data_IF_563701369190
#
_entry.id   IF_563701369190
#
_cell.length_a   1.000
_cell.length_b   1.000
_cell.length_c   1.000
_cell.angle_alpha   90.00
_cell.angle_beta   90.00
_cell.angle_gamma   90.00
#
_symmetry.space_group_name_H-M   'P 1'
#
loop_
_entity.id
_entity.type
_entity.pdbx_description
1 polymer ?
#
# COMPACT_ATOMS: atom_id res chain seq x y z
N UNK A 1 21.17 -3.26 15.66
CA UNK A 1 20.36 -3.84 16.60
C UNK A 1 20.22 -3.40 18.63
N UNK A 2 21.13 -2.76 18.99
CA UNK A 2 21.33 -1.86 20.50
C UNK A 2 20.27 -0.72 20.71
N UNK A 3 20.46 -0.15 19.22
CA UNK A 3 20.05 1.11 19.54
C UNK A 3 18.03 0.79 20.14
N UNK A 4 17.40 0.13 19.10
CA UNK A 4 16.40 0.00 19.40
C UNK A 4 16.00 -0.58 21.01
N UNK A 5 16.76 -1.16 21.53
CA UNK A 5 16.19 -1.68 22.76
C UNK A 5 16.59 -1.30 23.35
N UNK A 6 17.42 0.03 23.71
CA UNK A 6 17.94 1.17 24.25
C UNK A 6 16.97 2.71 24.30
N UNK A 7 15.94 2.30 23.28
CA UNK A 7 15.10 3.54 23.40
C UNK A 7 15.63 4.82 23.22
N UNK A 8 16.67 4.94 22.61
CA UNK A 8 17.86 6.15 22.34
C UNK A 8 17.31 6.92 21.35
N UNK A 9 17.28 7.12 20.50
CA UNK A 9 16.30 7.93 19.59
C UNK A 9 16.69 9.48 19.34
N UNK A 10 17.87 9.89 19.66
CA UNK A 10 18.45 11.09 19.98
C UNK A 10 19.17 10.85 18.46
N UNK A 11 18.76 12.43 17.73
CA UNK A 11 19.16 12.82 16.53
C UNK A 11 20.56 13.43 17.41
N UNK A 12 21.61 13.66 16.14
CA UNK A 12 22.95 14.40 17.10
C UNK A 12 22.70 15.94 16.94
N UNK A 13 22.13 16.70 16.91
CA UNK A 13 21.51 18.03 16.82
C UNK A 13 20.24 18.12 18.21
N UNK A 14 19.43 17.08 18.49
CA UNK A 14 18.88 16.84 19.95
C UNK A 14 17.72 18.05 19.73
N UNK A 15 16.97 18.29 18.69
CA UNK A 15 15.90 18.86 18.06
C UNK A 15 14.89 17.60 18.04
N UNK A 16 13.56 17.61 19.04
CA UNK A 16 12.54 17.35 19.62
C UNK A 16 11.27 17.02 18.32
N UNK A 17 11.85 18.34 17.38
CA UNK A 17 10.80 18.82 16.22
C UNK A 17 10.95 17.96 15.32
N UNK A 18 12.22 17.14 14.80
CA UNK A 18 12.14 16.60 13.93
C UNK A 18 11.11 15.32 13.73
N UNK A 19 10.93 14.56 14.84
CA UNK A 19 10.41 13.63 15.35
C UNK A 19 9.07 14.03 15.30
N UNK A 20 8.59 14.85 15.94
CA UNK A 20 7.35 15.83 16.15
C UNK A 20 6.46 16.10 14.64
N UNK A 21 7.70 16.55 14.22
CA UNK A 21 7.19 16.76 13.06
C UNK A 21 6.68 15.41 11.67
N UNK A 22 7.21 14.78 12.23
CA UNK A 22 7.19 13.40 11.00
C UNK A 22 6.53 12.11 11.17
N UNK A 23 6.49 12.20 12.72
CA UNK A 23 5.87 10.76 13.39
C UNK A 23 4.57 11.42 14.53
N UNK A 24 3.43 12.16 13.35
CA UNK A 24 1.82 11.92 14.28
C UNK A 24 1.80 11.14 13.14
N UNK A 25 2.44 9.87 12.99
CA UNK A 25 1.30 9.08 11.97
C UNK A 25 1.16 7.79 13.13
N UNK A 26 2.08 7.77 14.22
CA UNK A 26 2.27 6.55 15.15
C UNK A 26 0.97 6.93 16.86
N UNK A 27 -0.12 6.73 16.45
CA UNK A 27 -1.11 6.72 18.03
C UNK A 27 -0.56 5.31 18.44
N UNK A 28 0.40 5.66 19.51
CA UNK A 28 1.06 4.29 20.60
C UNK A 28 -0.45 3.40 21.48
N UNK A 29 -1.27 2.58 20.94
CA UNK A 29 -1.91 2.13 21.41
C UNK A 29 -1.38 2.13 22.89
N UNK A 30 -2.11 2.59 23.85
CA UNK A 30 -1.58 2.15 25.29
C UNK A 30 -2.94 1.38 25.30
N UNK A 31 -2.63 -0.36 25.41
CA UNK A 31 -2.92 -1.22 26.09
C UNK A 31 -3.44 -1.21 27.46
N UNK A 32 -4.47 -0.58 28.19
CA UNK A 32 -4.30 -0.76 29.85
C UNK A 32 -4.58 -2.23 30.16
N UNK A 33 -4.20 -2.77 31.18
CA UNK A 33 -4.93 -4.08 31.05
C UNK A 33 -6.43 -3.60 32.41
N UNK A 34 -6.94 -5.09 32.54
CA UNK A 34 -8.29 -4.59 32.98
C UNK A 34 -8.28 -4.44 33.87
N UNK A 35 -10.11 -4.02 34.18
CA UNK A 35 -10.73 -3.75 35.69
C UNK A 35 -12.24 -4.33 35.02
N UNK A 36 -13.00 -4.46 36.62
CA UNK A 36 -13.88 -5.18 36.66
C UNK A 36 -15.32 -4.64 36.39
N UNK A 37 -16.08 -5.55 36.01
CA UNK A 37 -18.19 -5.17 36.14
C UNK A 37 -18.69 -3.86 35.86
N UNK A 38 -20.06 -4.15 35.42
CA UNK A 38 -21.25 -3.97 35.63
C UNK A 38 -22.15 -4.84 34.84
N UNK A 39 -23.38 -4.99 35.27
CA UNK A 39 -24.55 -5.74 34.78
C UNK A 39 -25.29 -4.98 33.98
N UNK A 40 -25.85 -5.44 32.94
CA UNK A 40 -27.66 -5.19 32.75
C UNK A 40 -27.80 -6.78 31.76
N UNK A 41 -29.20 -7.07 31.57
CA UNK A 41 -29.32 -8.36 30.32
C UNK A 41 -30.05 -7.51 29.13
N UNK A 42 -30.39 -8.49 28.32
CA UNK A 42 -30.48 -8.36 26.90
C UNK A 42 -31.87 -8.10 26.76
N UNK A 43 -31.83 -7.72 25.36
CA UNK A 43 -33.21 -7.54 24.53
C UNK A 43 -33.39 -7.26 23.05
N UNK A 44 -33.30 -8.92 22.73
CA UNK A 44 -34.07 -8.89 21.26
C UNK A 44 -32.94 -7.88 19.80
N UNK A 45 -33.06 -9.05 18.91
CA UNK A 45 -32.53 -9.23 17.50
C UNK A 45 -33.49 -8.28 16.79
N UNK A 46 -32.71 -7.20 16.02
CA UNK A 46 -33.60 -6.82 14.36
C UNK A 46 -31.89 -7.12 13.49
N UNK A 47 -31.99 -8.05 12.60
CA UNK A 47 -31.75 -7.97 11.29
C UNK A 47 -31.37 -6.94 10.09
N UNK A 48 -30.46 -6.06 10.33
CA UNK A 48 -31.00 -4.82 8.85
C UNK A 48 -29.82 -5.49 7.96
N UNK A 49 -29.87 -5.97 6.99
CA UNK A 49 -28.88 -5.85 5.73
C UNK A 49 -28.56 -4.23 5.62
N UNK A 50 -27.50 -3.57 5.98
CA UNK A 50 -27.67 -2.82 5.30
C UNK A 50 -26.39 -2.96 4.22
N UNK A 51 -26.52 -2.57 3.36
CA UNK A 51 -26.40 -2.30 2.01
C UNK A 51 -25.30 -1.66 1.62
N UNK A 52 -24.20 -1.54 2.50
CA UNK A 52 -23.31 -0.02 2.06
C UNK A 52 -23.24 0.06 0.85
N UNK A 53 -24.02 0.93 0.51
CA UNK A 53 -23.73 1.94 -0.82
C UNK A 53 -22.39 3.20 -0.36
N UNK A 54 -21.13 2.44 -0.75
CA UNK A 54 -20.04 3.74 -0.39
C UNK A 54 -20.19 4.37 -0.83
N UNK A 55 -20.28 5.82 -0.51
CA UNK A 55 -20.72 6.85 -0.99
C UNK A 55 -19.01 7.47 -1.13
N UNK A 56 -18.44 8.21 -2.34
CA UNK A 56 -17.45 8.26 -2.97
C UNK A 56 -16.92 9.36 -1.36
N UNK A 57 -16.67 9.12 -0.51
CA UNK A 57 -16.14 10.04 0.14
C UNK A 57 -14.62 10.58 -0.28
N UNK A 58 -13.97 11.68 -0.80
CA UNK A 58 -12.84 12.05 -1.29
C UNK A 58 -11.73 11.19 -0.52
N UNK A 59 -11.43 9.79 -1.00
CA UNK A 59 -10.21 9.36 -0.22
C UNK A 59 -9.18 10.43 -0.36
N UNK A 60 -8.45 10.42 0.73
CA UNK A 60 -7.05 10.19 0.98
C UNK A 60 -6.15 9.24 0.57
N UNK A 61 -5.56 9.64 -0.46
CA UNK A 61 -4.81 9.05 -1.28
C UNK A 61 -3.85 8.14 -0.33
N UNK A 62 -3.91 6.95 -0.17
CA UNK A 62 -3.37 5.59 0.32
C UNK A 62 -2.15 5.45 0.16
N UNK A 63 -0.65 6.31 0.48
CA UNK A 63 0.63 6.23 0.32
C UNK A 63 0.32 4.89 0.26
N UNK A 64 2.18 4.07 -0.19
CA UNK A 64 2.72 2.88 -0.46
C UNK A 64 2.56 2.50 0.56
N UNK A 65 2.72 1.08 1.18
CA UNK A 65 3.33 0.69 2.44
C UNK A 65 4.41 0.69 2.13
N UNK A 66 5.39 0.37 3.42
CA UNK A 66 7.11 0.31 3.08
C UNK A 66 7.44 -0.85 4.01
N UNK A 67 8.54 -1.45 3.83
CA UNK A 67 9.82 -0.95 2.64
C UNK A 67 9.21 -1.40 0.84
N UNK A 68 9.07 -0.40 0.28
CA UNK A 68 9.07 -1.27 -1.38
C UNK A 68 10.16 -1.21 -1.83
N UNK A 69 9.84 -2.54 -3.10
CA UNK A 69 11.05 -2.38 -3.72
C UNK A 69 12.23 -1.02 -4.61
N UNK A 70 12.97 -1.58 -4.59
CA UNK A 70 13.98 -0.32 -5.09
C UNK A 70 13.87 -0.01 -6.62
N UNK A 71 13.67 1.21 -7.19
CA UNK A 71 13.17 2.00 -8.65
C UNK A 71 11.86 2.06 -8.73
N UNK A 72 10.74 1.42 -7.99
CA UNK A 72 9.18 2.12 -8.44
C UNK A 72 8.94 3.39 -8.20
N UNK A 73 9.60 3.72 -6.99
CA UNK A 73 9.36 5.16 -6.25
C UNK A 73 10.62 5.85 -6.28
N UNK A 74 11.07 6.93 -6.93
CA UNK A 74 12.19 7.91 -6.35
C UNK A 74 11.49 9.05 -5.71
N UNK A 75 13.01 9.90 -5.43
CA UNK A 75 12.49 11.24 -4.74
C UNK A 75 11.41 11.81 -4.09
N UNK A 76 10.78 10.29 -3.33
CA UNK A 76 9.37 10.57 -2.95
C UNK A 76 8.11 11.19 -3.98
N UNK A 77 8.49 11.45 -4.79
CA UNK A 77 7.12 11.72 -5.98
C UNK A 77 7.02 11.36 -7.55
N UNK A 78 8.34 10.41 -7.92
CA UNK A 78 8.18 9.72 -9.08
C UNK A 78 7.85 8.35 -8.86
N UNK A 79 7.16 8.22 -10.11
CA UNK A 79 6.29 6.31 -10.11
C UNK A 79 7.26 5.95 -11.38
N UNK A 80 8.32 4.77 -11.55
CA UNK A 80 8.32 4.24 -12.55
C UNK A 80 7.52 3.16 -12.75
N UNK A 81 6.27 3.13 -13.84
CA UNK A 81 5.81 1.93 -14.60
C UNK A 81 6.86 0.77 -14.57
N UNK A 82 7.55 0.89 -15.36
CA UNK A 82 8.05 -0.32 -15.83
C UNK A 82 9.12 -0.86 -14.95
N UNK A 83 9.88 -0.55 -13.99
CA UNK A 83 10.28 -1.04 -12.83
C UNK A 83 9.11 -1.66 -12.18
N UNK A 84 8.09 -1.23 -11.63
CA UNK A 84 6.63 -1.99 -11.03
C UNK A 84 6.75 -3.01 -12.09
N UNK A 85 6.10 -2.82 -12.96
CA UNK A 85 5.56 -4.43 -13.46
C UNK A 85 6.82 -5.12 -14.11
N UNK A 86 8.26 -4.80 -13.95
CA UNK A 86 8.68 -5.99 -13.77
C UNK A 86 9.12 -6.58 -12.14
N UNK A 87 9.02 -5.73 -10.96
CA UNK A 87 8.55 -6.24 -10.07
C UNK A 87 7.12 -6.98 -9.79
N UNK A 88 6.49 -6.46 -10.42
CA UNK A 88 4.99 -7.57 -10.42
C UNK A 88 5.44 -9.27 -11.28
N UNK A 89 6.06 -9.36 -12.22
CA UNK A 89 6.68 -10.01 -12.72
C UNK A 89 7.30 -11.28 -12.25
N UNK A 90 8.57 -10.52 -11.54
CA UNK A 90 9.51 -11.06 -10.41
C UNK A 90 8.69 -11.46 -9.05
N UNK A 91 7.59 -11.08 -8.71
CA UNK A 91 6.70 -11.48 -7.72
C UNK A 91 5.92 -13.21 -8.40
N UNK A 92 5.23 -12.70 -9.45
CA UNK A 92 4.67 -13.79 -9.77
C UNK A 92 5.59 -14.82 -10.25
N UNK A 93 6.59 -14.75 -11.12
CA UNK A 93 7.72 -15.94 -11.06
C UNK A 93 7.93 -16.65 -9.57
N UNK A 94 8.38 -15.91 -8.52
CA UNK A 94 8.61 -16.21 -7.34
C UNK A 94 8.03 -17.43 -6.74
N UNK A 95 6.87 -16.54 -6.71
CA UNK A 95 5.46 -17.24 -5.81
C UNK A 95 5.21 -18.65 -6.63
N UNK A 96 4.49 -18.31 -7.81
CA UNK A 96 3.78 -19.17 -8.87
C UNK A 96 5.20 -20.41 -9.11
N UNK A 97 5.86 -19.62 -9.89
CA UNK A 97 7.05 -20.67 -10.41
C UNK A 97 8.35 -21.15 -9.14
N UNK A 98 8.40 -20.88 -7.92
CA UNK A 98 9.79 -21.20 -7.05
C UNK A 98 10.79 -20.89 -7.77
N UNK A 99 11.06 -19.97 -8.10
CA UNK A 99 12.35 -19.37 -9.11
C UNK A 99 12.86 -18.51 -7.65
N UNK A 100 14.42 -18.39 -7.37
CA UNK A 100 14.57 -17.52 -6.47
C UNK A 100 14.46 -16.17 -7.01
N UNK A 101 13.78 -15.23 -6.36
CA UNK A 101 13.29 -14.09 -6.36
C UNK A 101 14.77 -13.19 -5.85
N UNK A 102 14.22 -11.66 -5.80
CA UNK A 102 15.45 -10.48 -6.07
C UNK A 102 14.89 -9.61 -4.84
N UNK A 103 13.49 -9.88 -4.29
CA UNK A 103 12.79 -9.44 -2.99
C UNK A 103 13.14 -10.06 -2.14
N UNK A 104 13.05 -9.55 -1.20
CA UNK A 104 13.16 -9.85 0.47
C UNK A 104 11.94 -9.89 0.99
N UNK A 105 11.60 -11.02 2.02
CA UNK A 105 10.16 -11.21 2.27
C UNK A 105 9.24 -10.30 2.75
N UNK A 106 9.59 -8.93 3.66
CA UNK A 106 9.06 -7.71 3.75
C UNK A 106 8.74 -6.77 2.70
N UNK A 107 9.74 -6.62 1.61
CA UNK A 107 9.57 -5.73 0.15
C UNK A 107 8.29 -6.13 -0.36
N UNK A 108 8.75 -7.72 -0.72
CA UNK A 108 7.66 -8.54 -1.50
C UNK A 108 6.13 -8.52 -0.50
N UNK A 109 5.87 -8.62 0.70
CA UNK A 109 4.78 -8.50 1.44
C UNK A 109 4.59 -7.34 0.98
N UNK A 110 4.91 -5.99 1.29
CA UNK A 110 4.53 -4.88 1.16
C UNK A 110 4.35 -4.00 0.08
N UNK A 111 5.17 -4.63 -0.98
CA UNK A 111 4.45 -4.49 -2.57
C UNK A 111 3.51 -5.42 -2.85
N UNK A 112 3.01 -6.63 -2.55
CA UNK A 112 1.92 -7.11 -2.47
C UNK A 112 0.67 -6.60 -2.15
N UNK A 113 0.84 -5.69 -1.21
CA UNK A 113 -0.39 -5.20 -0.58
C UNK A 113 -0.34 -3.71 -1.22
N UNK A 114 0.45 -3.57 -1.58
CA UNK A 114 0.40 -2.06 -2.38
C UNK A 114 -0.41 -2.86 -4.09
N UNK A 115 -0.15 -3.77 -4.60
CA UNK A 115 -1.00 -4.09 -6.10
C UNK A 115 -1.70 -4.24 -5.56
N UNK A 116 -2.62 -5.35 -4.36
CA UNK A 116 -3.95 -5.69 -4.01
C UNK A 116 -4.61 -4.44 -3.72
N UNK A 117 -4.14 -3.42 -3.19
CA UNK A 117 -5.06 -1.55 -2.76
C UNK A 117 -5.50 -1.55 -4.51
N UNK A 118 -4.80 -1.34 -5.48
CA UNK A 118 -4.47 -0.16 -6.53
C UNK A 118 -4.81 -1.25 -7.67
N UNK A 119 -5.12 -2.63 -8.00
CA UNK A 119 -5.10 -3.23 -8.98
C UNK A 119 -6.48 -3.58 -8.94
N UNK A 120 -7.50 -3.85 -10.13
CA UNK A 120 -9.02 -3.91 -10.30
C UNK A 120 -8.59 -4.36 -12.12
N UNK A 121 -9.64 -5.14 -11.99
CA UNK A 121 -9.89 -5.86 -13.76
C UNK A 121 -11.38 -5.04 -14.40
N UNK A 122 -10.93 -4.53 -15.41
CA UNK A 122 -11.93 -3.80 -16.39
C UNK A 122 -11.94 -4.15 -17.66
N UNK A 123 -12.64 -4.09 -18.23
CA UNK A 123 -12.51 -4.18 -20.24
C UNK A 123 -11.40 -5.80 -20.60
N UNK A 124 -11.85 -6.72 -19.81
CA UNK A 124 -10.73 -8.04 -19.77
C UNK A 124 -9.44 -7.54 -19.44
N UNK A 125 -9.16 -6.64 -19.02
CA UNK A 125 -7.25 -5.63 -18.42
C UNK A 125 -7.50 -5.78 -16.93
N UNK A 126 -5.96 -6.45 -16.33
CA UNK A 126 -5.70 -6.01 -14.82
C UNK A 126 -5.19 -4.61 -15.05
N UNK A 127 -5.40 -3.72 -13.99
CA UNK A 127 -5.24 -2.40 -14.23
C UNK A 127 -4.82 -1.89 -12.62
N UNK A 128 -3.50 -1.19 -13.20
CA UNK A 128 -3.45 -0.66 -11.71
C UNK A 128 -3.84 0.99 -11.63
N UNK A 129 -4.37 1.06 -10.80
CA UNK A 129 -4.61 2.88 -10.27
C UNK A 129 -2.74 3.66 -9.70
N UNK A 130 -3.01 4.39 -10.77
CA UNK A 130 -1.65 5.40 -10.67
C UNK A 130 -2.08 6.03 -9.49
N UNK A 131 -1.36 6.86 -8.38
CA UNK A 131 -1.14 7.58 -7.93
C UNK A 131 -1.22 9.03 -8.47
N UNK A 132 -2.41 10.34 -7.99
CA UNK A 132 -2.41 11.23 -7.96
C UNK A 132 -1.28 12.18 -7.72
N UNK A 133 -1.17 11.76 -6.81
CA UNK A 133 0.37 12.59 -6.06
C UNK A 133 2.23 12.17 -6.69
N UNK A 134 1.93 11.70 -7.33
CA UNK A 134 3.11 10.75 -8.03
C UNK A 134 3.24 11.29 -9.49
N UNK A 135 4.23 12.21 -9.96
CA UNK A 135 4.62 12.24 -11.37
C UNK A 135 5.00 10.77 -12.05
N UNK A 136 4.26 10.72 -13.16
CA UNK A 136 4.56 9.21 -13.81
C UNK A 136 6.03 9.53 -14.64
N UNK A 137 6.54 8.34 -15.13
CA UNK A 137 7.98 8.48 -15.89
C UNK A 137 7.39 8.91 -17.55
N UNK A 138 8.05 10.37 -17.67
CA UNK A 138 7.58 10.48 -19.33
C UNK A 138 8.27 9.65 -20.16
N UNK A 139 8.85 9.06 -20.10
CA UNK A 139 10.14 7.77 -21.10
C UNK A 139 9.09 6.81 -20.84
N UNK A 140 7.85 6.45 -19.78
CA UNK A 140 7.21 5.21 -20.45
C UNK A 140 6.52 5.32 -21.64
N UNK A 141 6.74 4.10 -22.46
CA UNK A 141 5.66 3.97 -23.78
C UNK A 141 4.47 3.29 -23.67
N UNK A 142 3.80 4.39 -24.18
CA UNK A 142 2.48 4.71 -24.19
C UNK A 142 1.62 2.95 -24.40
N UNK A 143 1.80 1.96 -24.91
CA UNK A 143 1.13 0.56 -25.06
C UNK A 143 1.19 0.30 -23.62
N UNK A 144 2.32 0.61 -22.70
CA UNK A 144 1.69 0.17 -20.95
C UNK A 144 0.18 0.46 -20.02
N UNK A 145 -0.29 1.58 -20.89
CA UNK A 145 -0.96 2.16 -20.24
C UNK A 145 -2.88 2.15 -21.01
N UNK A 146 -3.86 2.17 -20.40
CA UNK A 146 -5.31 2.04 -20.59
C UNK A 146 -5.88 2.15 -20.08
N UNK A 147 -6.87 3.31 -21.40
CA UNK A 147 -7.83 4.33 -20.84
C UNK A 147 -9.20 3.83 -20.40
N UNK A 148 -9.59 3.68 -19.10
CA UNK A 148 -11.08 3.36 -19.01
C UNK A 148 -11.81 4.79 -17.87
N UNK A 149 -13.11 4.97 -18.53
CA UNK A 149 -13.53 5.96 -17.96
C UNK A 149 -13.03 7.44 -18.17
N UNK A 150 -12.06 7.69 -19.16
CA UNK A 150 -11.48 8.64 -19.23
C UNK A 150 -10.15 8.68 -18.06
N UNK A 151 -10.13 7.66 -17.50
CA UNK A 151 -8.82 7.67 -16.79
C UNK A 151 -7.78 7.57 -16.86
N UNK A 152 -6.28 7.61 -16.98
CA UNK A 152 -5.28 6.68 -17.29
C UNK A 152 -4.86 5.38 -16.56
N UNK A 153 -4.75 4.36 -16.70
CA UNK A 153 -4.33 3.28 -15.63
C UNK A 153 -3.78 2.80 -16.10
N UNK A 154 -2.56 1.59 -15.46
CA UNK A 154 -1.08 0.93 -15.75
C UNK A 154 -1.43 -0.62 -16.45
N UNK A 155 -1.47 -0.82 -17.31
CA UNK A 155 -2.04 -2.73 -18.02
C UNK A 155 -1.14 -2.91 -17.15
N UNK A 156 -1.29 -4.24 -16.51
CA UNK A 156 -0.68 -5.22 -16.11
C UNK A 156 -0.66 -6.63 -17.00
N UNK A 157 0.16 -6.68 -18.53
CA UNK A 157 0.20 -7.78 -19.40
C UNK A 157 0.33 -8.78 -18.55
N UNK A 158 0.93 -9.21 -17.89
CA UNK A 158 1.49 -10.45 -16.91
C UNK A 158 1.00 -11.74 -16.08
N UNK A 159 -0.81 -10.64 -16.00
CA UNK A 159 -1.57 -11.70 -15.38
C UNK A 159 -2.97 -12.22 -15.78
N UNK A 160 -2.55 -12.30 -17.51
CA UNK A 160 -3.92 -12.75 -18.02
C UNK A 160 -4.07 -13.62 -17.94
N UNK A 161 -5.98 -14.25 -17.50
CA UNK A 161 -6.53 -15.08 -16.56
C UNK A 161 -5.98 -16.52 -18.19
N UNK A 162 -5.78 -17.38 -17.72
CA UNK A 162 -5.83 -18.54 -19.14
C UNK A 162 -7.32 -18.79 -18.81
#
# INVERSE_FOLDING_TARGET
MERILKQDYSSKKNSKEFWQKHCEAVQPVKVRPGGKKSHRRPKHAQAATQSYSIKQTSKVEVLPPWPQPQGIFSDGHAFHPVAFLNTVKDLVKHVVMHQPGNLTVMEGEAFAALAQSHIFTADGHILFQLFKEFEVNISTPNHYFHVHDSIKYLHISYLKQA
#
